data_IF_646029948703
#
_entry.id   IF_646029948703
#
_cell.length_a   1.000
_cell.length_b   1.000
_cell.length_c   1.000
_cell.angle_alpha   90.00
_cell.angle_beta   90.00
_cell.angle_gamma   90.00
#
_symmetry.space_group_name_H-M   'P 1'
#
loop_
_entity.id
_entity.type
_entity.pdbx_description
1 polymer ?
#
# COMPACT_ATOMS: atom_id res chain seq x y z
N UNK A 1 -3.49 -14.81 6.57
CA UNK A 1 -4.46 -14.05 5.03
C UNK A 1 -3.84 -15.40 4.31
N UNK A 2 -4.72 -16.45 4.27
CA UNK A 2 -4.64 -17.82 3.59
C UNK A 2 -6.08 -17.75 1.88
N UNK A 3 -6.95 -16.76 2.10
CA UNK A 3 -8.11 -16.41 1.09
C UNK A 3 -7.69 -15.81 -0.25
N UNK A 4 -7.15 -14.31 0.05
CA UNK A 4 -6.74 -13.83 -0.42
C UNK A 4 -5.70 -13.71 -2.09
N UNK A 5 -6.55 -13.52 -3.12
CA UNK A 5 -5.24 -13.47 -4.25
C UNK A 5 -4.38 -12.36 -4.49
N UNK A 6 -3.03 -12.81 -4.57
CA UNK A 6 -1.84 -11.80 -4.72
C UNK A 6 -1.71 -11.21 -6.58
N UNK A 7 -1.53 -10.24 -6.65
CA UNK A 7 -1.25 -9.09 -8.00
C UNK A 7 0.02 -9.10 -7.84
N UNK A 8 0.58 -9.03 -8.44
CA UNK A 8 2.33 -8.14 -8.89
C UNK A 8 2.42 -7.47 -10.05
N UNK A 9 1.92 -5.78 -9.59
CA UNK A 9 2.44 -5.29 -11.03
C UNK A 9 3.56 -5.02 -11.02
N UNK A 10 3.86 -5.02 -12.16
CA UNK A 10 5.50 -5.28 -13.03
C UNK A 10 5.62 -4.56 -13.69
N UNK A 11 6.88 -4.03 -14.17
CA UNK A 11 7.39 -3.92 -15.59
C UNK A 11 7.55 -4.96 -16.16
N UNK A 12 6.79 -4.75 -17.95
CA UNK A 12 7.10 -5.58 -18.51
C UNK A 12 8.07 -6.00 -19.43
N UNK A 13 9.22 -5.17 -19.04
CA UNK A 13 10.91 -5.60 -19.43
C UNK A 13 11.31 -6.42 -18.43
N UNK A 14 10.56 -6.58 -17.37
CA UNK A 14 11.36 -7.46 -16.38
C UNK A 14 10.92 -8.97 -16.36
N UNK A 15 12.47 -9.54 -16.09
CA UNK A 15 12.23 -11.07 -16.51
C UNK A 15 11.40 -12.03 -15.04
N UNK A 16 10.10 -11.63 -14.46
CA UNK A 16 9.87 -12.26 -13.19
C UNK A 16 8.42 -13.21 -13.64
N UNK A 17 8.90 -14.14 -13.42
CA UNK A 17 8.02 -15.02 -13.79
C UNK A 17 7.72 -15.83 -12.59
N UNK A 18 6.14 -15.93 -12.24
CA UNK A 18 5.89 -16.74 -10.93
C UNK A 18 4.69 -17.32 -11.11
N UNK A 19 4.67 -18.82 -11.35
CA UNK A 19 3.76 -20.03 -11.23
C UNK A 19 3.45 -20.51 -9.39
N UNK A 20 2.52 -19.96 -9.08
CA UNK A 20 2.24 -20.06 -7.77
C UNK A 20 0.36 -20.02 -7.58
N UNK A 21 -0.27 -21.09 -7.01
CA UNK A 21 -1.53 -20.68 -6.75
C UNK A 21 -2.35 -19.47 -6.37
N UNK A 22 -3.02 -18.65 -6.94
CA UNK A 22 -3.60 -17.55 -6.42
C UNK A 22 -2.71 -16.43 -6.62
N UNK A 23 -1.75 -16.41 -7.36
CA UNK A 23 -0.69 -15.38 -7.58
C UNK A 23 -0.70 -14.92 -8.64
N UNK A 24 -0.76 -13.95 -9.39
CA UNK A 24 -0.88 -13.86 -10.77
C UNK A 24 -0.17 -12.29 -10.85
N UNK A 25 0.84 -12.59 -11.68
CA UNK A 25 1.74 -11.48 -12.62
C UNK A 25 0.91 -10.15 -13.67
N UNK A 26 1.20 -9.45 -13.41
CA UNK A 26 0.12 -7.90 -13.98
C UNK A 26 1.15 -7.18 -14.23
N UNK A 27 1.93 -7.23 -16.05
CA UNK A 27 2.57 -6.36 -16.50
C UNK A 27 1.85 -5.14 -16.42
N UNK A 28 2.29 -4.06 -15.98
CA UNK A 28 1.53 -2.87 -16.59
C UNK A 28 2.75 -1.61 -17.39
N UNK A 29 2.47 -1.60 -18.44
CA UNK A 29 3.06 -0.45 -19.31
C UNK A 29 3.36 0.82 -18.46
N UNK A 30 4.80 1.45 -18.72
CA UNK A 30 5.31 3.04 -18.14
C UNK A 30 6.54 2.96 -18.31
N UNK A 31 6.72 4.20 -17.04
CA UNK A 31 8.12 4.77 -16.64
C UNK A 31 8.91 3.63 -15.77
N UNK A 32 9.60 2.93 -15.98
CA UNK A 32 10.44 2.79 -14.52
C UNK A 32 11.94 3.38 -14.09
N UNK A 33 12.02 3.92 -14.72
CA UNK A 33 13.48 5.13 -14.19
C UNK A 33 13.54 4.85 -12.76
N UNK A 34 14.70 5.51 -12.67
CA UNK A 34 14.59 5.29 -10.87
C UNK A 34 14.30 6.80 -10.45
N UNK A 35 14.17 7.85 -11.07
CA UNK A 35 13.70 8.83 -10.68
C UNK A 35 11.93 9.09 -11.04
N UNK A 36 11.18 7.96 -11.90
CA UNK A 36 10.15 7.83 -11.95
C UNK A 36 9.13 6.80 -11.35
N UNK A 37 10.11 5.97 -10.61
CA UNK A 37 9.39 4.94 -10.00
C UNK A 37 8.20 5.12 -8.74
N UNK A 38 8.47 5.92 -7.87
CA UNK A 38 7.51 6.40 -7.44
C UNK A 38 5.94 7.24 -7.81
N UNK A 39 6.40 7.33 -8.91
CA UNK A 39 5.23 8.55 -10.04
C UNK A 39 4.42 7.07 -10.52
N UNK A 40 5.28 6.10 -11.34
CA UNK A 40 4.91 4.94 -11.86
C UNK A 40 4.12 4.09 -11.35
N UNK A 41 4.53 3.85 -9.86
CA UNK A 41 3.64 3.21 -8.88
C UNK A 41 2.50 4.08 -8.84
N UNK A 42 2.15 5.20 -8.53
CA UNK A 42 0.81 5.41 -8.54
C UNK A 42 0.16 4.94 -9.78
N UNK A 43 0.44 5.55 -11.27
CA UNK A 43 -0.01 4.88 -12.35
C UNK A 43 0.15 3.36 -12.46
N UNK A 44 0.79 2.96 -12.09
CA UNK A 44 0.53 1.07 -12.02
C UNK A 44 -1.27 1.25 -11.10
N UNK A 45 -1.47 1.49 -10.23
CA UNK A 45 -2.65 1.57 -9.35
C UNK A 45 -3.62 2.34 -10.13
N UNK A 46 -3.53 3.25 -10.78
CA UNK A 46 -4.57 3.64 -11.63
C UNK A 46 -4.70 3.12 -12.70
N UNK A 47 -4.32 2.23 -13.13
CA UNK A 47 -4.63 1.66 -14.64
C UNK A 47 -4.49 0.07 -14.08
N UNK A 48 -3.92 -0.08 -13.24
CA UNK A 48 -5.09 -1.79 -12.47
C UNK A 48 -6.67 -1.46 -12.09
N UNK A 49 -6.33 -0.05 -11.24
CA UNK A 49 -8.14 0.40 -10.99
C UNK A 49 -9.00 0.03 -12.05
N UNK A 50 -8.73 1.17 -13.37
CA UNK A 50 -9.22 0.96 -14.53
C UNK A 50 -9.48 -0.57 -15.18
N UNK A 51 -8.74 -1.34 -15.50
CA UNK A 51 -9.09 -2.72 -15.68
C UNK A 51 -9.60 -3.42 -15.19
N UNK A 52 -9.76 -3.38 -13.81
CA UNK A 52 -10.97 -3.65 -12.79
C UNK A 52 -12.71 -3.23 -12.61
N UNK A 53 -12.36 -1.85 -13.43
CA UNK A 53 -13.60 -1.35 -13.37
C UNK A 53 -13.90 -2.04 -15.27
N UNK A 54 -13.18 -2.30 -15.85
CA UNK A 54 -13.88 -2.66 -17.00
C UNK A 54 -14.59 -4.25 -17.04
N UNK A 55 -14.01 -4.80 -15.81
CA UNK A 55 -14.41 -5.73 -15.82
C UNK A 55 -15.69 -6.25 -14.87
N UNK A 56 -15.75 -5.53 -13.93
CA UNK A 56 -16.97 -5.50 -13.05
C UNK A 56 -18.09 -4.83 -14.02
N UNK A 57 -17.69 -4.29 -15.38
CA UNK A 57 -18.90 -4.40 -15.94
C UNK A 57 -19.62 -5.65 -16.98
N UNK A 58 -18.77 -6.61 -16.84
CA UNK A 58 -18.90 -7.92 -17.39
C UNK A 58 -19.32 -9.12 -16.69
N UNK A 59 -18.77 -9.03 -15.20
CA UNK A 59 -18.89 -10.07 -14.32
C UNK A 59 -19.79 -9.78 -13.05
N UNK A 60 -21.26 -10.28 -12.86
CA UNK A 60 -22.53 -10.06 -12.04
C UNK A 60 -21.71 -10.76 -10.71
N UNK A 61 -21.94 -10.21 -9.90
CA UNK A 61 -22.85 -10.35 -8.09
C UNK A 61 -21.37 -10.56 -7.38
N UNK A 62 -19.67 -10.76 -7.63
CA UNK A 62 -18.76 -10.73 -6.29
C UNK A 62 -18.05 -9.35 -6.15
N UNK A 63 -18.37 -8.72 -5.17
CA UNK A 63 -17.68 -7.91 -4.87
C UNK A 63 -15.96 -8.26 -4.11
N UNK A 64 -15.15 -7.71 -5.18
CA UNK A 64 -13.52 -8.07 -4.47
C UNK A 64 -13.01 -6.77 -4.23
N UNK A 65 -12.54 -6.62 -2.65
CA UNK A 65 -11.81 -5.42 -2.32
C UNK A 65 -10.39 -5.89 -2.54
N UNK A 66 -9.43 -4.30 -2.96
CA UNK A 66 -7.94 -4.36 -2.78
C UNK A 66 -7.39 -3.54 -2.27
N UNK A 67 -6.26 -4.15 -1.56
CA UNK A 67 -5.16 -3.63 -1.01
C UNK A 67 -3.72 -3.51 -2.03
N UNK A 68 -3.51 -2.07 -2.05
CA UNK A 68 -2.05 -1.76 -2.99
C UNK A 68 -1.00 -1.43 -1.36
N UNK A 69 0.53 -2.36 -1.66
CA UNK A 69 0.94 -2.63 -0.84
C UNK A 69 2.48 -2.56 -1.37
N UNK A 70 3.73 -1.65 -0.65
CA UNK A 70 4.69 -2.01 -1.16
C UNK A 70 5.54 -3.57 -0.87
N UNK A 71 6.66 -3.42 -1.52
CA UNK A 71 7.39 -5.11 -1.50
C UNK A 71 7.78 -5.44 -0.62
N UNK A 72 8.08 -4.46 0.52
CA UNK A 72 8.81 -4.45 1.74
C UNK A 72 7.98 -3.85 3.07
N UNK A 73 6.40 -4.92 2.60
CA UNK A 73 5.59 -5.15 3.41
C UNK A 73 5.31 -6.85 4.08
N UNK A 74 4.88 -6.85 5.36
CA UNK A 74 4.49 -8.42 5.77
C UNK A 74 2.92 -8.05 6.26
N UNK A 75 1.86 -9.12 5.73
CA UNK A 75 0.76 -8.95 6.96
C UNK A 75 0.74 -10.24 7.62
N UNK A 76 0.37 -9.90 8.36
CA UNK A 76 0.70 -10.49 9.87
C UNK A 76 -0.65 -10.84 10.59
N UNK A 77 -1.84 -10.27 10.34
CA UNK A 77 -3.08 -10.63 11.00
C UNK A 77 -4.46 -10.60 9.73
N UNK A 78 -5.61 -10.54 9.18
CA UNK A 78 -6.66 -10.49 8.69
C UNK A 78 -6.64 -9.14 8.81
N UNK A 79 -6.97 -8.22 7.34
CA UNK A 79 -6.94 -7.31 6.82
C UNK A 79 -8.38 -7.19 6.31
N UNK A 80 -8.95 -8.27 6.04
CA UNK A 80 -10.70 -8.51 5.64
C UNK A 80 -11.55 -7.59 7.08
N UNK A 81 -11.68 -7.40 7.86
CA UNK A 81 -11.48 -6.43 9.22
C UNK A 81 -12.07 -5.25 9.01
N UNK A 82 -11.29 -4.77 7.87
CA UNK A 82 -11.53 -3.05 7.76
C UNK A 82 -12.35 -3.04 6.78
N UNK A 83 -13.15 -4.13 5.62
CA UNK A 83 -13.56 -3.79 4.80
C UNK A 83 -14.82 -4.33 5.51
N UNK A 84 -15.56 -4.99 6.67
CA UNK A 84 -16.64 -5.12 7.47
C UNK A 84 -16.90 -4.42 8.28
N UNK A 85 -16.08 -4.03 9.21
CA UNK A 85 -15.91 -2.85 10.25
C UNK A 85 -16.40 -1.00 9.66
N UNK A 86 -15.45 -0.71 8.24
CA UNK A 86 -15.90 0.31 7.91
C UNK A 86 -16.50 -0.02 6.48
N UNK A 87 -18.11 0.32 6.50
CA UNK A 87 -18.51 0.35 5.37
C UNK A 87 -18.38 0.89 4.21
N UNK A 88 -18.71 2.39 4.68
CA UNK A 88 -18.91 3.79 4.10
C UNK A 88 -17.42 4.29 3.66
N UNK A 89 -16.70 3.81 2.83
CA UNK A 89 -14.97 4.23 2.40
C UNK A 89 -15.31 3.67 1.49
N UNK A 90 -14.67 4.96 0.31
CA UNK A 90 -13.89 4.21 -1.25
C UNK A 90 -12.41 4.04 -1.35
N UNK A 91 -11.45 4.36 -0.35
CA UNK A 91 -10.29 4.66 -0.43
C UNK A 91 -9.58 4.61 1.60
N UNK A 92 -9.11 3.75 1.43
CA UNK A 92 -7.96 3.65 2.93
C UNK A 92 -6.43 4.23 2.41
N UNK A 93 -6.45 5.28 3.58
CA UNK A 93 -4.90 5.52 3.83
C UNK A 93 -4.60 5.55 5.03
N UNK A 94 -2.93 5.62 5.18
CA UNK A 94 -2.39 5.32 6.80
C UNK A 94 -1.90 6.29 7.17
N UNK A 95 -1.81 6.93 8.24
CA UNK A 95 -1.45 7.93 9.04
C UNK A 95 -0.73 7.41 10.31
N UNK A 96 -0.16 8.68 10.57
CA UNK A 96 1.38 9.06 11.86
C UNK A 96 1.44 10.15 12.45
N UNK A 97 1.64 10.06 13.67
CA UNK A 97 1.76 11.33 14.21
C UNK A 97 2.90 11.88 13.92
N UNK A 98 3.55 12.34 12.73
CA UNK A 98 4.45 12.62 12.26
C UNK A 98 3.87 14.27 11.69
N UNK A 99 4.74 15.64 11.66
CA UNK A 99 4.01 16.53 11.05
C UNK A 99 4.64 16.72 9.34
N UNK A 100 5.73 16.04 9.23
CA UNK A 100 6.22 16.38 8.23
C UNK A 100 5.62 15.66 7.14
N UNK A 101 5.69 14.20 7.73
CA UNK A 101 5.17 13.40 6.91
C UNK A 101 4.10 12.39 7.38
N UNK A 102 2.33 12.75 7.58
CA UNK A 102 1.62 11.97 8.21
C UNK A 102 1.55 11.42 8.03
N UNK A 103 1.18 10.94 6.25
CA UNK A 103 0.71 9.89 5.60
C UNK A 103 1.93 8.97 5.07
N UNK A 104 1.60 7.40 5.12
CA UNK A 104 2.40 6.17 4.37
C UNK A 104 1.53 5.82 3.36
N UNK A 105 2.34 6.08 2.29
CA UNK A 105 1.57 5.23 1.08
C UNK A 105 1.71 3.84 0.92
N UNK A 106 2.76 3.47 1.35
CA UNK A 106 3.06 1.95 1.11
C UNK A 106 1.58 0.98 1.43
N UNK A 107 0.62 1.39 2.02
CA UNK A 107 -0.95 0.66 2.34
C UNK A 107 -1.61 1.84 2.32
N UNK A 108 -2.24 1.18 0.99
CA UNK A 108 -3.69 1.76 0.27
C UNK A 108 -4.49 0.78 0.23
N UNK A 109 -5.58 0.70 0.85
CA UNK A 109 -7.46 -0.58 0.55
C UNK A 109 -8.12 0.63 -0.41
N UNK A 110 -9.14 -0.42 -1.42
CA UNK A 110 -9.81 0.05 -2.35
C UNK A 110 -11.31 -0.98 -2.41
N UNK A 111 -11.85 -0.14 -2.09
CA UNK A 111 -13.54 -0.77 -1.43
C UNK A 111 -13.54 -1.35 -2.99
N UNK A 112 -14.10 -2.52 -3.30
CA UNK A 112 -14.56 -3.56 -4.50
C UNK A 112 -16.00 -3.19 -5.25
N UNK A 113 -16.70 -2.21 -4.67
CA UNK A 113 -17.77 -1.64 -5.44
C UNK A 113 -17.21 -0.82 -6.59
N UNK A 114 -18.30 -0.68 -7.63
CA UNK A 114 -18.16 0.02 -8.78
C UNK A 114 -17.96 1.21 -8.38
N UNK A 115 -18.75 2.26 -7.54
CA UNK A 115 -18.11 3.47 -7.38
C UNK A 115 -16.91 3.38 -6.11
N UNK A 116 -17.17 3.09 -5.17
CA UNK A 116 -15.49 2.67 -4.63
C UNK A 116 -14.46 2.72 -5.11
N UNK A 117 -14.10 2.32 -5.89
CA UNK A 117 -13.28 1.93 -7.55
C UNK A 117 -13.00 3.08 -8.06
N UNK A 118 -14.10 3.52 -8.84
CA UNK A 118 -14.39 4.62 -9.61
C UNK A 118 -13.96 5.97 -8.89
N UNK A 119 -14.26 6.10 -7.56
CA UNK A 119 -13.91 7.28 -6.45
C UNK A 119 -12.29 7.27 -5.98
N UNK A 120 -11.83 6.25 -5.96
CA UNK A 120 -10.54 5.68 -5.61
C UNK A 120 -9.43 5.87 -6.81
N UNK A 121 -9.75 5.36 -8.10
CA UNK A 121 -9.15 5.95 -9.51
C UNK A 121 -9.11 7.23 -9.01
N UNK A 122 -10.17 8.19 -9.38
CA UNK A 122 -10.63 9.61 -8.98
C UNK A 122 -9.70 10.00 -8.28
N UNK A 123 -9.45 9.83 -6.86
CA UNK A 123 -8.69 10.11 -6.08
C UNK A 123 -7.26 10.09 -6.36
N UNK A 124 -7.04 9.25 -6.90
CA UNK A 124 -5.35 8.52 -7.19
C UNK A 124 -5.00 9.54 -8.18
N UNK A 125 -5.74 9.87 -9.22
CA UNK A 125 -5.61 10.49 -10.84
C UNK A 125 -5.20 12.28 -9.89
N UNK A 126 -6.00 12.22 -8.94
CA UNK A 126 -5.63 14.01 -8.80
C UNK A 126 -4.57 14.20 -7.66
N UNK A 127 -3.73 12.98 -7.24
CA UNK A 127 -2.42 12.86 -6.38
C UNK A 127 -1.56 12.57 -7.60
N UNK A 128 -1.97 12.17 -9.13
CA UNK A 128 -0.94 11.84 -9.64
C UNK A 128 -0.89 13.20 -10.15
N UNK A 129 -1.89 14.39 -10.62
CA UNK A 129 -1.64 15.71 -10.91
C UNK A 129 -0.57 16.32 -10.18
N UNK A 130 -1.21 16.07 -8.92
CA UNK A 130 -0.23 16.71 -7.56
C UNK A 130 1.08 16.64 -7.34
N UNK A 131 0.96 15.39 -8.14
CA UNK A 131 2.88 15.15 -7.75
C UNK A 131 3.32 15.32 -8.93
N UNK A 132 2.74 15.35 -10.55
CA UNK A 132 3.32 15.77 -11.72
C UNK A 132 4.01 17.04 -11.98
N UNK A 133 2.78 18.27 -11.10
CA UNK A 133 2.97 19.34 -11.29
C UNK A 133 3.80 20.06 -9.83
N UNK A 134 3.96 19.74 -8.75
CA UNK A 134 4.95 19.83 -7.61
C UNK A 134 5.88 19.37 -7.11
N UNK A 135 5.79 17.67 -7.37
CA UNK A 135 6.86 17.08 -6.58
C UNK A 135 7.49 15.86 -7.50
N UNK A 136 7.78 16.85 -9.20
CA UNK A 136 8.65 15.76 -9.72
C UNK A 136 9.65 15.56 -9.11
N UNK A 137 10.52 17.17 -8.47
CA UNK A 137 12.07 16.97 -7.82
C UNK A 137 11.74 16.29 -6.59
N UNK A 138 10.93 15.92 -6.00
CA UNK A 138 10.97 15.02 -4.96
C UNK A 138 10.90 13.36 -5.34
N UNK A 139 11.18 12.92 -6.81
CA UNK A 139 10.71 12.05 -6.95
C UNK A 139 11.69 10.88 -6.43
N UNK A 140 13.02 11.12 -5.84
CA UNK A 140 13.72 9.88 -5.44
C UNK A 140 13.15 9.53 -4.39
N UNK A 141 12.39 9.88 -3.25
CA UNK A 141 12.02 9.19 -2.03
C UNK A 141 10.57 9.97 -1.77
N UNK A 142 9.81 9.89 -1.20
CA UNK A 142 8.56 10.71 -0.51
C UNK A 142 7.40 11.45 -1.43
N UNK A 143 7.73 11.49 -2.63
CA UNK A 143 7.15 12.46 -3.77
C UNK A 143 5.57 11.87 -3.61
N UNK A 144 5.34 10.95 -3.44
CA UNK A 144 3.41 10.51 -3.45
C UNK A 144 2.96 10.65 -2.11
N UNK A 145 3.81 10.71 -0.75
CA UNK A 145 3.35 10.49 0.77
C UNK A 145 2.96 12.54 0.57
N UNK A 146 3.78 13.02 -0.15
CA UNK A 146 3.72 14.68 0.11
C UNK A 146 2.50 14.61 -0.93
N UNK A 147 2.17 14.38 -2.59
CA UNK A 147 1.38 14.60 -3.22
C UNK A 147 -0.12 13.84 -2.91
N UNK A 148 -0.20 12.56 -1.45
CA UNK A 148 -1.48 12.82 -0.90
C UNK A 148 -1.98 13.15 0.25
N UNK A 149 -0.84 13.92 1.16
CA UNK A 149 -1.09 15.11 1.80
C UNK A 149 -1.22 15.97 1.73
N UNK A 150 -0.53 16.96 0.30
CA UNK A 150 -0.87 18.11 -0.23
C UNK A 150 -2.84 17.44 -0.96
N UNK A 151 -3.10 16.58 -1.24
CA UNK A 151 -4.73 16.64 -1.85
C UNK A 151 -5.63 16.57 -0.83
N UNK A 152 -5.53 15.76 0.65
CA UNK A 152 -6.22 15.73 1.67
C UNK A 152 -5.92 16.98 2.28
N UNK A 153 -4.54 17.94 2.23
CA UNK A 153 -4.46 19.24 3.38
C UNK A 153 -5.35 20.34 2.67
N UNK A 154 -5.22 20.55 1.03
CA UNK A 154 -6.02 21.00 0.44
C UNK A 154 -7.65 21.00 0.65
N UNK A 155 -7.92 20.39 0.78
CA UNK A 155 -9.75 20.18 1.43
C UNK A 155 -10.70 21.09 2.60
N UNK A 156 -10.52 22.40 1.93
CA UNK A 156 -11.20 23.16 3.59
C UNK A 156 -11.73 22.67 4.60
N UNK A 157 -12.50 21.23 4.75
CA UNK A 157 -13.10 20.67 5.64
C UNK A 157 -12.00 19.91 6.28
N UNK A 158 -10.76 19.40 5.91
CA UNK A 158 -10.18 18.92 6.63
C UNK A 158 -9.14 19.72 7.82
N UNK A 159 -9.05 18.77 8.51
CA UNK A 159 -8.04 19.52 9.85
C UNK A 159 -6.87 18.01 9.99
N UNK A 160 -6.01 18.50 9.93
CA UNK A 160 -4.65 18.12 10.21
C UNK A 160 -4.40 17.43 11.79
N UNK A 161 -4.88 18.31 12.90
CA UNK A 161 -4.70 17.71 14.36
C UNK A 161 -5.18 16.68 14.58
N UNK A 162 -6.19 16.16 13.64
CA UNK A 162 -7.03 14.55 13.76
C UNK A 162 -5.89 13.43 13.67
N UNK A 163 -4.79 13.55 13.12
CA UNK A 163 -3.92 12.64 12.99
C UNK A 163 -2.91 12.48 14.51
N UNK A 164 -2.99 13.43 15.52
CA UNK A 164 -2.53 13.53 16.15
C UNK A 164 -2.86 12.49 17.42
N UNK A 165 -4.16 12.24 17.57
CA UNK A 165 -5.34 10.91 17.70
C UNK A 165 -4.82 9.50 16.65
N UNK A 166 -4.29 8.24 17.77
CA UNK A 166 -4.12 7.37 16.87
C UNK A 166 -5.34 6.65 16.89
N UNK A 167 -6.40 6.86 16.61
CA UNK A 167 -7.68 6.29 15.90
C UNK A 167 -8.04 6.54 14.50
N UNK A 168 -8.71 5.42 14.11
CA UNK A 168 -8.95 5.41 12.55
C UNK A 168 -10.46 6.72 12.61
N UNK A 169 -10.42 7.12 11.25
CA UNK A 169 -11.70 7.89 11.24
C UNK A 169 -11.95 8.04 9.67
N UNK A 170 -13.15 8.65 9.20
CA UNK A 170 -13.78 8.77 7.99
C UNK A 170 -13.50 10.06 7.46
N UNK A 171 -13.02 10.70 6.02
CA UNK A 171 -13.65 12.01 5.83
C UNK A 171 -13.85 11.96 4.24
N UNK A 172 -14.56 12.78 4.12
CA UNK A 172 -15.08 13.61 2.71
C UNK A 172 -13.59 14.16 2.42
N UNK A 173 -13.21 13.71 1.39
CA UNK A 173 -11.97 14.54 0.21
C UNK A 173 -12.05 14.45 -1.10
N UNK A 174 -12.52 15.73 -1.98
CA UNK A 174 -12.40 15.76 -2.91
C UNK A 174 -13.40 14.28 -3.58
N UNK A 175 -14.72 14.45 -3.12
CA UNK A 175 -15.61 13.70 -3.67
C UNK A 175 -15.38 12.14 -3.26
N UNK A 176 -14.64 11.81 -2.79
CA UNK A 176 -13.89 10.14 -1.90
C UNK A 176 -14.16 10.19 -0.79
N UNK A 177 -15.00 9.50 0.16
CA UNK A 177 -14.86 8.63 1.41
C UNK A 177 -13.47 8.32 1.63
N UNK A 178 -12.70 9.11 2.39
CA UNK A 178 -11.24 8.61 2.33
C UNK A 178 -11.70 8.14 4.18
N UNK A 179 -10.95 7.00 4.41
CA UNK A 179 -10.47 5.96 5.98
C UNK A 179 -9.32 6.19 5.65
N UNK A 180 -8.96 7.03 7.26
CA UNK A 180 -7.76 7.41 7.73
C UNK A 180 -7.56 6.04 8.53
N UNK A 181 -6.37 5.15 8.51
CA UNK A 181 -6.00 4.13 9.23
C UNK A 181 -4.67 4.36 9.97
N UNK A 182 -4.59 3.91 11.56
CA UNK A 182 -3.20 4.56 12.22
C UNK A 182 -2.18 3.57 11.57
N UNK A 183 -1.27 4.00 12.02
CA UNK A 183 0.06 3.30 11.03
C UNK A 183 0.47 2.18 12.14
N UNK A 184 0.09 2.74 13.34
CA UNK A 184 0.73 1.86 14.71
C UNK A 184 0.08 0.50 14.81
N UNK A 185 -1.41 0.41 13.73
CA UNK A 185 -1.72 -0.96 13.81
C UNK A 185 -1.47 -1.39 11.85
N UNK A 186 -1.76 -0.43 11.02
CA UNK A 186 -1.90 -1.03 9.50
C UNK A 186 -0.88 -0.66 8.77
N UNK A 187 0.57 -0.25 8.83
CA UNK A 187 1.67 0.23 8.60
C UNK A 187 2.43 0.55 9.31
N UNK A 188 2.71 -0.23 10.06
CA UNK A 188 3.65 0.01 11.50
C UNK A 188 5.29 -0.59 11.14
N UNK A 189 6.31 0.29 11.93
CA UNK A 189 7.66 0.11 11.25
C UNK A 189 7.95 0.10 12.60
N UNK A 190 8.95 -0.88 12.49
CA UNK A 190 10.29 -1.02 12.90
C UNK A 190 11.24 0.17 13.71
N UNK A 191 10.91 0.30 15.01
CA UNK A 191 11.92 1.13 15.53
C UNK A 191 13.44 1.57 14.65
N UNK A 192 13.60 2.40 14.63
CA UNK A 192 15.16 3.02 14.31
C UNK A 192 16.21 2.30 14.79
N UNK A 193 16.97 1.57 14.29
CA UNK A 193 18.48 0.55 14.44
C UNK A 193 17.99 -0.32 15.53
N UNK A 194 16.32 -0.87 15.55
CA UNK A 194 16.52 -2.00 16.33
C UNK A 194 17.30 -3.59 15.46
N UNK A 195 18.37 -3.74 16.16
CA UNK A 195 19.08 -4.56 16.19
C UNK A 195 19.00 -6.01 15.58
N UNK A 196 18.02 -6.40 16.16
CA UNK A 196 17.23 -7.44 15.47
C UNK A 196 16.22 -7.84 15.78
N UNK A 197 15.35 -8.61 14.99
CA UNK A 197 14.10 -8.72 14.80
C UNK A 197 13.62 -9.46 16.71
N UNK A 198 12.85 -9.00 17.27
CA UNK A 198 12.59 -10.01 19.00
C UNK A 198 11.43 -10.52 18.74
N UNK A 199 10.64 -10.74 17.43
CA UNK A 199 9.42 -11.16 16.98
C UNK A 199 8.22 -9.58 16.66
N UNK A 200 7.29 -10.35 16.18
CA UNK A 200 6.22 -9.53 15.57
C UNK A 200 5.16 -8.55 16.88
N UNK A 201 4.67 -7.93 16.71
CA UNK A 201 3.90 -6.72 17.73
C UNK A 201 2.54 -7.59 17.45
N UNK A 202 2.03 -7.87 18.85
CA UNK A 202 0.57 -8.60 18.76
C UNK A 202 -0.44 -7.80 18.33
N UNK A 203 -0.11 -6.68 18.81
CA UNK A 203 -1.42 -5.25 17.82
C UNK A 203 -1.25 -4.59 16.58
N UNK A 204 -0.58 -5.62 15.73
CA UNK A 204 0.00 -4.89 14.46
C UNK A 204 -0.54 -5.92 13.42
N UNK A 205 -1.16 -5.24 12.46
CA UNK A 205 -1.83 -6.22 11.53
C UNK A 205 -0.76 -6.13 10.11
N UNK A 206 -0.04 -5.23 9.91
CA UNK A 206 0.72 -5.04 9.01
C UNK A 206 1.82 -4.40 9.16
N UNK A 207 3.63 -5.04 9.10
CA UNK A 207 4.52 -4.66 9.40
C UNK A 207 5.05 -3.88 7.80
N UNK A 208 5.79 -2.28 7.75
CA UNK A 208 6.61 -2.01 6.94
C UNK A 208 7.93 -2.25 7.24
N UNK A 209 9.35 -2.24 6.47
CA UNK A 209 10.04 -2.83 6.56
C UNK A 209 10.98 -1.80 5.98
N UNK A 210 10.67 -0.52 5.86
CA UNK A 210 11.14 0.94 4.94
C UNK A 210 12.42 1.20 5.31
N UNK A 211 12.72 1.68 4.28
CA UNK A 211 14.49 1.51 4.12
C UNK A 211 15.51 1.06 4.97
N UNK A 212 16.42 0.96 6.12
CA UNK A 212 17.45 0.32 6.32
C UNK A 212 16.52 -0.66 7.12
N UNK A 213 15.87 -0.95 7.72
CA UNK A 213 14.92 -1.80 8.38
C UNK A 213 14.79 -3.37 7.21
N UNK A 214 14.82 -3.20 5.80
CA UNK A 214 14.58 -3.92 5.04
C UNK A 214 15.32 -5.16 5.27
N UNK A 215 16.31 -5.12 5.99
CA UNK A 215 17.29 -6.20 6.73
C UNK A 215 16.60 -7.19 7.75
N UNK A 216 15.57 -6.96 8.13
CA UNK A 216 14.74 -7.32 9.20
C UNK A 216 13.54 -8.48 8.52
N UNK A 217 13.27 -8.02 7.18
CA UNK A 217 12.21 -9.17 6.50
C UNK A 217 12.88 -10.27 6.34
N UNK A 218 13.73 -10.49 6.42
CA UNK A 218 14.58 -12.30 6.49
C UNK A 218 14.44 -12.49 8.11
N UNK A 219 14.97 -12.05 9.05
CA UNK A 219 14.72 -11.91 10.53
C UNK A 219 13.25 -12.44 10.77
N UNK A 220 12.20 -11.52 10.40
CA UNK A 220 11.06 -11.40 10.46
C UNK A 220 10.14 -13.18 9.68
N UNK A 221 10.80 -13.14 8.54
CA UNK A 221 10.89 -14.70 7.58
C UNK A 221 11.23 -15.87 8.42
N UNK A 222 12.52 -15.79 8.85
CA UNK A 222 13.02 -16.68 9.67
C UNK A 222 11.68 -17.07 11.12
N UNK A 223 11.73 -16.29 11.74
CA UNK A 223 10.68 -15.99 13.32
C UNK A 223 9.59 -16.85 12.81
N UNK A 224 9.02 -16.46 11.76
CA UNK A 224 7.42 -17.13 11.31
C UNK A 224 8.18 -18.64 10.79
N UNK A 225 8.82 -18.70 9.88
CA UNK A 225 9.13 -20.34 9.86
C UNK A 225 9.41 -21.24 10.62
N UNK A 226 9.98 -20.76 11.90
CA UNK A 226 10.17 -21.68 12.94
C UNK A 226 8.84 -21.80 13.92
N UNK A 227 7.90 -20.50 13.85
CA UNK A 227 6.78 -20.40 14.88
C UNK A 227 5.59 -21.05 14.31
N UNK A 228 5.03 -21.00 13.30
CA UNK A 228 3.67 -21.10 12.64
C UNK A 228 4.14 -22.12 11.41
N UNK A 229 2.76 -23.26 11.31
CA UNK A 229 2.33 -23.62 10.07
C UNK A 229 2.08 -23.02 8.80
N UNK A 230 2.74 -22.49 7.99
CA UNK A 230 2.80 -21.65 7.59
C UNK A 230 2.30 -21.77 5.81
N UNK A 231 1.39 -23.03 5.18
CA UNK A 231 1.06 -23.48 3.85
C UNK A 231 1.27 -22.33 3.22
N UNK A 232 0.45 -20.92 3.89
CA UNK A 232 -0.46 -20.29 3.08
C UNK A 232 0.30 -19.05 2.87
N UNK A 233 1.57 -18.82 3.47
CA UNK A 233 1.88 -17.29 2.94
C UNK A 233 3.21 -17.15 1.91
N UNK A 234 2.84 -16.85 1.13
CA UNK A 234 3.60 -16.05 0.08
C UNK A 234 4.93 -15.22 0.49
N UNK A 235 6.29 -15.66 0.48
CA UNK A 235 7.48 -14.53 0.32
C UNK A 235 8.08 -14.52 -0.78
N UNK A 236 8.03 -13.26 -1.14
CA UNK A 236 8.90 -12.98 -2.39
C UNK A 236 10.80 -12.33 -1.96
N UNK A 237 11.51 -12.87 -2.31
CA UNK A 237 12.66 -12.80 -2.04
C UNK A 237 13.41 -12.09 -3.00
N UNK A 238 12.92 -11.05 -3.61
CA UNK A 238 13.37 -10.04 -5.30
C UNK A 238 15.38 -9.30 -4.69
N UNK A 239 16.01 -10.32 -5.24
CA UNK A 239 17.14 -9.37 -5.58
C UNK A 239 17.41 -8.16 -6.19
N UNK A 240 18.12 -7.15 -5.15
CA UNK A 240 17.70 -5.72 -5.59
C UNK A 240 18.76 -5.44 -6.98
N UNK A 241 19.01 -6.30 -7.12
CA UNK A 241 20.68 -6.09 -8.31
C UNK A 241 21.24 -5.24 -7.97
N UNK A 242 21.67 -4.52 -6.26
CA UNK A 242 22.67 -3.86 -5.92
C UNK A 242 23.28 -5.28 -5.08
N UNK A 243 24.19 -5.55 -5.40
CA UNK A 243 24.87 -6.56 -4.43
C UNK A 243 25.36 -6.42 -2.91
N UNK A 244 25.45 -4.81 -2.27
CA UNK A 244 25.50 -4.35 -1.04
C UNK A 244 24.11 -4.52 -0.09
N UNK A 245 23.25 -4.70 -0.90
CA UNK A 245 21.64 -4.90 -0.22
C UNK A 245 20.94 -6.16 -0.67
N UNK A 246 21.94 -6.92 -1.54
CA UNK A 246 21.32 -8.48 -1.48
C UNK A 246 21.61 -9.59 -0.39
N UNK A 247 20.57 -9.13 0.58
CA UNK A 247 20.71 -10.26 1.83
C UNK A 247 20.05 -11.45 1.81
#
# INVERSE_FOLDING_TARGET
MPQSNVIILTDPESDFSLHQNRVTVLPIQGEYSRDKLMLQRIRSYITFLDIRLEKLSQEQGRITHFIFSDSDIAVIDDLGQIFEKYQDFHVALTFRNNKDQPLNSGFIAVRGTRDGILRARTFLQKVLEVYSSKYMKASRMLGDQLALFWVIKSDASFDAKRFSKAQAFIKEIGGASVLFLPCATYNWTPPEGAGQFHGMPLDVKVVHFKGSRKRLMLEAWNYFNSSADISDMLCLILKSGRTKYDF
#
